data_IF_942768791776
#
_entry.id   IF_942768791776
#
_cell.length_a   1.000
_cell.length_b   1.000
_cell.length_c   1.000
_cell.angle_alpha   90.00
_cell.angle_beta   90.00
_cell.angle_gamma   90.00
#
_symmetry.space_group_name_H-M   'P 1'
#
loop_
_entity.id
_entity.type
_entity.pdbx_description
1 polymer ?
#
# COMPACT_ATOMS: atom_id res chain seq x y z
N UNK A 1 16.70 10.65 12.83
CA UNK A 1 15.69 9.56 12.95
C UNK A 1 16.30 8.41 12.70
N UNK A 2 16.11 7.04 13.60
CA UNK A 2 16.68 6.01 12.94
C UNK A 2 15.85 5.14 11.90
N UNK A 3 16.09 4.74 10.92
CA UNK A 3 15.88 3.71 10.12
C UNK A 3 14.97 2.41 10.34
N UNK A 4 13.76 2.69 9.93
CA UNK A 4 12.64 1.94 9.94
C UNK A 4 12.56 0.82 9.75
N UNK A 5 12.21 -0.15 10.27
CA UNK A 5 11.98 -1.45 9.80
C UNK A 5 10.94 -1.65 8.88
N UNK A 6 11.36 -3.10 8.45
CA UNK A 6 10.48 -3.80 7.60
C UNK A 6 9.15 -3.75 7.92
N UNK A 7 8.70 -3.98 8.86
CA UNK A 7 7.16 -4.30 9.65
C UNK A 7 6.77 -2.90 9.65
N UNK A 8 7.34 -1.90 10.79
CA UNK A 8 6.73 -0.27 10.13
C UNK A 8 6.68 0.04 8.84
N UNK A 9 7.74 0.22 8.16
CA UNK A 9 7.56 0.65 6.46
C UNK A 9 6.13 -0.94 6.44
N UNK A 10 5.93 -1.84 6.07
CA UNK A 10 4.65 -2.50 6.19
C UNK A 10 3.66 -2.18 6.55
N UNK A 11 3.65 -1.84 7.85
CA UNK A 11 2.73 -0.62 8.54
C UNK A 11 1.95 0.21 8.03
N UNK A 12 2.92 1.33 7.68
CA UNK A 12 2.85 2.79 6.88
C UNK A 12 1.93 2.47 5.70
N UNK A 13 2.63 1.45 4.95
CA UNK A 13 2.48 1.36 3.78
C UNK A 13 0.57 0.67 3.49
N UNK A 14 0.33 -0.14 4.23
CA UNK A 14 -0.95 -0.68 4.08
C UNK A 14 -1.88 0.08 4.52
N UNK A 15 -1.45 1.43 5.64
CA UNK A 15 -2.34 2.41 5.97
C UNK A 15 -2.44 3.39 5.06
N UNK A 16 -1.48 3.66 4.56
CA UNK A 16 -1.51 4.43 3.46
C UNK A 16 -2.30 3.82 2.06
N UNK A 17 -2.18 2.71 1.70
CA UNK A 17 -2.90 1.66 0.77
C UNK A 17 -1.52 1.77 -0.17
N UNK A 18 -0.46 2.24 -0.31
CA UNK A 18 0.13 2.98 -1.13
C UNK A 18 1.41 1.52 -2.01
N UNK A 19 0.94 -0.03 -1.32
CA UNK A 19 1.14 -0.80 -1.78
C UNK A 19 2.31 -1.66 -1.45
N UNK A 20 3.24 -2.88 -1.93
CA UNK A 20 4.29 -3.45 -0.64
C UNK A 20 5.10 -2.43 -1.24
N UNK A 21 5.83 -1.84 -2.13
CA UNK A 21 6.98 -0.75 -2.93
C UNK A 21 6.25 0.69 -2.28
N UNK A 22 5.10 1.23 -2.24
CA UNK A 22 4.59 2.23 -1.77
C UNK A 22 4.74 3.20 -3.22
N UNK A 23 4.34 2.75 -4.15
CA UNK A 23 4.67 3.38 -5.08
C UNK A 23 2.75 3.49 -5.66
N UNK A 24 1.77 2.88 -4.88
CA UNK A 24 0.32 3.10 -5.61
C UNK A 24 -0.07 4.13 -5.07
N UNK A 25 -0.93 5.36 -5.89
CA UNK A 25 -1.55 6.71 -5.38
C UNK A 25 -2.73 6.10 -4.62
N UNK A 26 -2.86 6.85 -3.05
CA UNK A 26 -3.95 6.78 -2.80
C UNK A 26 -4.18 7.26 -1.83
N UNK A 27 -5.27 7.83 -1.06
CA UNK A 27 -5.91 8.83 -0.20
C UNK A 27 -6.32 8.35 1.30
N UNK A 28 -6.15 6.86 1.28
CA UNK A 28 -5.93 6.07 2.49
C UNK A 28 -5.09 6.94 3.72
N UNK A 29 -5.33 6.88 4.88
CA UNK A 29 -4.16 7.44 6.26
C UNK A 29 -4.72 6.56 7.25
N UNK A 30 -5.06 5.44 8.00
CA UNK A 30 -5.70 4.96 9.05
C UNK A 30 -6.00 3.72 8.80
N UNK A 31 -5.40 3.09 10.10
CA UNK A 31 -5.35 1.49 10.20
C UNK A 31 -6.08 1.80 11.61
N UNK A 32 -7.33 0.19 11.91
CA UNK A 32 -7.31 0.09 12.74
C UNK A 32 -7.26 -1.32 13.43
N UNK A 33 -6.98 -1.43 14.72
CA UNK A 33 -6.08 -2.70 15.30
C UNK A 33 -6.28 -2.90 17.02
N UNK A 34 -6.64 -3.99 17.83
CA UNK A 34 -6.80 -3.89 19.07
C UNK A 34 -5.37 -4.13 19.83
N UNK A 35 -5.78 -3.58 20.45
CA UNK A 35 -4.44 -4.30 21.62
C UNK A 35 -4.52 -5.83 21.76
N UNK A 36 -3.08 -6.47 22.14
CA UNK A 36 -3.12 -8.08 21.54
C UNK A 36 -2.27 -8.32 19.97
N UNK A 37 -3.35 -7.69 19.31
CA UNK A 37 -1.96 -7.83 17.46
C UNK A 37 -0.46 -7.48 17.70
N UNK A 38 -0.20 -7.93 16.97
CA UNK A 38 1.17 -7.78 16.60
C UNK A 38 1.30 -6.46 16.23
N UNK A 39 0.51 -5.96 14.89
CA UNK A 39 0.43 -4.79 14.26
C UNK A 39 0.05 -3.28 15.35
N UNK A 40 -0.40 -3.43 16.17
CA UNK A 40 -0.81 -2.65 17.35
C UNK A 40 0.29 -1.82 17.82
N UNK A 41 1.29 -3.17 18.40
CA UNK A 41 2.54 -2.66 19.37
C UNK A 41 3.33 -1.94 18.27
N UNK A 42 3.42 -1.84 16.68
CA UNK A 42 4.13 -1.59 15.81
C UNK A 42 3.48 -0.30 15.54
N UNK A 43 2.03 -0.23 15.36
CA UNK A 43 1.35 1.34 15.42
C UNK A 43 1.63 2.25 16.44
N UNK A 44 1.65 1.38 17.94
CA UNK A 44 2.48 2.00 19.07
C UNK A 44 4.33 2.69 18.59
N UNK A 45 4.36 1.76 18.74
CA UNK A 45 6.04 2.18 18.09
C UNK A 45 5.76 3.85 17.05
N UNK A 46 5.67 3.37 16.16
CA UNK A 46 4.92 4.60 15.30
C UNK A 46 4.11 5.89 15.45
N UNK A 47 3.72 5.81 16.26
CA UNK A 47 3.36 7.22 17.80
C UNK A 47 4.45 7.78 18.08
N UNK A 48 5.19 6.52 18.88
CA UNK A 48 6.47 7.39 19.47
C UNK A 48 7.33 8.21 18.91
N UNK A 49 7.21 7.24 17.34
CA UNK A 49 8.24 8.22 16.40
C UNK A 49 7.60 9.66 15.81
N UNK A 50 6.64 9.51 16.36
CA UNK A 50 5.46 10.73 16.23
C UNK A 50 5.22 10.43 14.09
N UNK A 51 5.26 9.45 13.54
CA UNK A 51 4.63 9.02 12.17
C UNK A 51 3.12 8.25 12.38
N UNK A 52 2.85 8.18 13.47
CA UNK A 52 1.17 8.11 13.64
C UNK A 52 0.48 8.62 14.81
N UNK A 53 -0.65 9.01 14.48
CA UNK A 53 -1.35 9.82 16.09
C UNK A 53 -2.66 8.37 16.02
N UNK A 54 -2.57 8.01 17.79
CA UNK A 54 -3.51 6.97 17.96
C UNK A 54 -4.81 7.72 18.17
N UNK A 55 -5.98 7.40 17.85
CA UNK A 55 -7.32 7.80 18.85
C UNK A 55 -7.89 6.69 19.27
N UNK A 56 -8.35 6.60 20.36
CA UNK A 56 -8.91 5.95 21.34
C UNK A 56 -10.20 5.01 20.35
N UNK A 57 -10.50 3.63 20.61
CA UNK A 57 -10.94 3.02 19.82
C UNK A 57 -12.81 3.34 20.21
N UNK A 58 -13.39 3.08 19.72
CA UNK A 58 -15.26 3.52 19.44
C UNK A 58 -15.75 2.98 19.21
N UNK A 59 -17.51 2.86 19.22
CA UNK A 59 -18.51 2.29 18.56
C UNK A 59 -18.43 1.56 17.58
N UNK A 60 -17.46 3.24 16.41
CA UNK A 60 -17.61 2.81 14.68
C UNK A 60 -16.33 1.92 14.79
N UNK A 61 -15.04 1.80 15.56
CA UNK A 61 -13.80 1.23 15.34
C UNK A 61 -14.41 -0.36 16.11
N UNK A 62 -15.64 -0.60 16.09
CA UNK A 62 -15.62 -1.88 17.08
C UNK A 62 -14.92 -1.73 18.79
N UNK A 63 -14.36 -1.00 18.84
CA UNK A 63 -13.38 -0.79 20.61
C UNK A 63 -11.91 -0.54 20.58
N UNK A 64 -11.86 -0.97 19.20
CA UNK A 64 -10.48 -0.88 18.60
C UNK A 64 -9.37 0.32 18.33
N UNK A 65 -8.73 0.43 18.75
CA UNK A 65 -7.70 1.66 18.05
C UNK A 65 -8.08 2.06 17.11
N UNK A 66 -7.41 3.34 16.88
CA UNK A 66 -7.77 4.07 15.47
C UNK A 66 -6.20 4.85 15.09
N UNK A 67 -5.24 4.54 14.22
CA UNK A 67 -3.78 4.95 14.09
C UNK A 67 -4.31 5.64 12.83
N UNK A 68 -3.79 7.01 12.90
CA UNK A 68 -3.84 7.57 11.30
C UNK A 68 -2.36 8.44 11.26
N UNK A 69 -2.07 8.24 10.28
CA UNK A 69 -0.91 8.30 9.68
C UNK A 69 0.02 10.62 9.21
N UNK A 70 0.32 10.65 10.06
CA UNK A 70 1.00 12.00 10.07
C UNK A 70 1.90 12.44 8.96
N UNK A 71 2.09 14.15 8.69
CA UNK A 71 2.70 13.91 7.54
C UNK A 71 4.00 13.91 7.58
N UNK A 72 4.91 13.11 8.45
CA UNK A 72 6.19 13.32 9.45
C UNK A 72 6.32 11.16 8.32
N UNK A 73 5.01 10.75 8.76
CA UNK A 73 4.80 9.46 8.23
C UNK A 73 4.89 9.31 7.15
N UNK A 74 3.77 10.18 6.40
CA UNK A 74 4.11 10.38 4.84
C UNK A 74 5.60 10.67 3.96
N UNK A 75 5.99 11.92 5.17
CA UNK A 75 7.29 11.87 4.32
C UNK A 75 8.21 10.80 4.36
N UNK A 76 8.56 10.19 5.59
CA UNK A 76 9.19 8.79 5.94
C UNK A 76 9.00 7.71 4.90
N UNK A 77 8.31 7.53 4.74
CA UNK A 77 8.04 6.25 3.79
C UNK A 77 8.11 7.01 2.67
N UNK A 78 8.05 8.24 1.89
CA UNK A 78 8.07 8.52 0.24
C UNK A 78 9.48 9.08 0.40
N UNK A 79 10.30 8.97 1.37
CA UNK A 79 11.84 8.60 1.21
C UNK A 79 12.26 7.43 1.55
N UNK A 80 11.81 6.44 1.81
CA UNK A 80 11.80 5.32 2.02
C UNK A 80 11.81 4.47 0.34
N UNK A 81 10.84 5.17 -0.37
CA UNK A 81 10.45 4.57 -1.72
C UNK A 81 11.54 5.26 -2.82
N UNK A 82 11.99 6.35 -2.32
CA UNK A 82 12.93 7.26 -3.29
C UNK A 82 14.61 6.24 -3.49
N UNK A 83 14.60 5.52 -2.14
CA UNK A 83 15.39 4.82 -1.80
C UNK A 83 16.00 3.54 -2.59
N UNK A 84 14.06 2.90 -3.43
CA UNK A 84 14.12 1.45 -4.28
C UNK A 84 14.85 2.25 -5.25
N UNK A 85 15.50 0.47 -5.90
CA UNK A 85 15.57 0.62 -7.23
C UNK A 85 14.35 1.08 -7.98
N UNK A 86 14.45 1.65 -9.39
CA UNK A 86 13.64 2.11 -9.94
C UNK A 86 12.67 0.88 -10.58
N UNK A 87 11.37 0.68 -11.22
CA UNK A 87 10.42 -0.32 -11.44
C UNK A 87 11.28 -1.36 -12.39
N UNK A 88 11.10 -2.20 -12.43
CA UNK A 88 11.51 -2.97 -13.47
C UNK A 88 10.62 -2.52 -15.28
N UNK A 89 11.27 -2.69 -15.95
CA UNK A 89 10.55 -2.27 -17.15
C UNK A 89 9.83 -3.50 -17.96
N UNK A 90 8.28 -3.49 -17.52
CA UNK A 90 7.95 -4.52 -18.26
C UNK A 90 7.71 -4.81 -19.26
N UNK A 91 8.32 -6.40 -19.92
CA UNK A 91 8.08 -6.70 -21.32
C UNK A 91 6.83 -6.21 -21.82
N UNK A 92 6.29 -6.33 -23.78
CA UNK A 92 4.99 -5.87 -24.29
C UNK A 92 4.35 -7.34 -23.71
N UNK A 93 4.94 -8.30 -23.32
CA UNK A 93 3.90 -9.27 -23.00
C UNK A 93 3.12 -9.41 -21.74
N UNK A 94 4.48 -9.28 -20.61
CA UNK A 94 3.81 -8.66 -19.30
C UNK A 94 2.81 -7.11 -19.48
N UNK A 95 3.19 -6.09 -20.03
CA UNK A 95 2.39 -5.44 -20.41
C UNK A 95 0.34 -5.38 -20.95
N UNK A 96 1.18 -6.23 -21.79
CA UNK A 96 -0.72 -7.00 -22.61
C UNK A 96 -1.46 -7.75 -21.58
N UNK A 97 -0.58 -8.54 -20.54
CA UNK A 97 -1.37 -9.68 -19.58
C UNK A 97 -2.16 -8.10 -18.30
N UNK A 98 -1.00 -7.63 -18.11
CA UNK A 98 -1.72 -6.86 -17.05
C UNK A 98 -2.58 -6.30 -17.61
N UNK A 99 -2.97 -5.70 -18.78
CA UNK A 99 -4.04 -4.55 -19.32
C UNK A 99 -4.98 -5.59 -19.32
N UNK A 100 -4.86 -7.32 -19.80
CA UNK A 100 -5.90 -8.03 -19.77
C UNK A 100 -6.40 -7.95 -18.79
N UNK A 101 -6.01 -8.31 -17.16
CA UNK A 101 -6.50 -8.40 -15.93
C UNK A 101 -7.23 -7.11 -15.27
N UNK A 102 -6.49 -5.89 -16.32
CA UNK A 102 -7.36 -5.08 -15.74
C UNK A 102 -8.65 -4.83 -16.62
N UNK A 103 -8.79 -5.40 -17.41
CA UNK A 103 -9.73 -5.23 -18.19
C UNK A 103 -11.50 -6.07 -17.84
N UNK A 104 -10.91 -6.95 -16.70
CA UNK A 104 -12.25 -7.91 -16.31
C UNK A 104 -13.13 -8.10 -17.07
N UNK A 105 -12.87 -8.08 -18.55
CA UNK A 105 -13.91 -8.77 -19.84
C UNK A 105 -14.78 -10.27 -19.01
N UNK A 106 -14.29 -11.23 -18.83
CA UNK A 106 -14.58 -12.05 -18.56
C UNK A 106 -14.35 -13.25 -19.69
N UNK A 107 -13.46 -12.68 -20.80
CA UNK A 107 -12.97 -13.34 -21.55
C UNK A 107 -11.36 -14.21 -21.42
N UNK A 108 -11.13 -15.38 -21.73
CA UNK A 108 -9.59 -15.72 -21.99
C UNK A 108 -8.75 -14.93 -22.47
N UNK A 109 -7.23 -15.02 -22.19
CA UNK A 109 -6.76 -13.52 -22.48
C UNK A 109 -6.06 -13.80 -23.97
N UNK A 110 -6.46 -15.10 -24.21
CA UNK A 110 -6.64 -15.32 -25.93
C UNK A 110 -7.68 -14.62 -27.26
N UNK A 111 -8.82 -15.09 -26.66
CA UNK A 111 -10.12 -14.51 -27.04
C UNK A 111 -9.81 -12.86 -27.13
N UNK A 112 -9.66 -12.53 -25.74
CA UNK A 112 -8.81 -10.94 -25.44
C UNK A 112 -8.34 -10.21 -26.54
N UNK A 113 -7.00 -10.90 -26.47
CA UNK A 113 -6.04 -10.47 -27.54
C UNK A 113 -6.69 -10.38 -29.05
N UNK A 114 -7.57 -11.50 -29.80
CA UNK A 114 -8.28 -11.59 -30.64
C UNK A 114 -9.38 -10.05 -31.26
N UNK A 115 -9.80 -10.22 -29.85
CA UNK A 115 -11.17 -8.85 -29.70
C UNK A 115 -10.28 -7.67 -29.82
N UNK A 116 -9.23 -7.26 -29.69
CA UNK A 116 -8.37 -6.22 -29.85
C UNK A 116 -7.60 -5.87 -31.14
N UNK A 117 -7.64 -7.44 -32.23
CA UNK A 117 -7.54 -6.62 -33.50
C UNK A 117 -5.74 -6.28 -33.69
N UNK A 118 -5.13 -6.48 -35.22
CA UNK A 118 -3.47 -6.78 -35.11
C UNK A 118 -3.02 -5.63 -35.15
N UNK A 119 -3.63 -4.21 -34.76
CA UNK A 119 -2.95 -3.04 -34.19
C UNK A 119 -1.79 -2.90 -33.10
N UNK A 120 -2.39 -4.19 -32.39
CA UNK A 120 -1.65 -4.37 -30.93
C UNK A 120 -0.80 -5.58 -30.46
N UNK A 121 -0.18 -6.21 -31.74
CA UNK A 121 0.66 -7.35 -31.81
C UNK A 121 2.37 -6.83 -31.28
#
# INVERSE_FOLDING_TARGET
MRDLTQAELHVLRYSLGTGEYGRERSYRNHFVTSEGSKDHLICMQLVELGLMQRRDGNVLSGGSDIFTITAAGRTAEATRVGQLPPEPKLSPGQRRYREFLRADSGMSFGQWLKARGPAHA
#
